data_IF_243621182026
#
_entry.id   IF_243621182026
#
_cell.length_a   1.000
_cell.length_b   1.000
_cell.length_c   1.000
_cell.angle_alpha   90.00
_cell.angle_beta   90.00
_cell.angle_gamma   90.00
#
_symmetry.space_group_name_H-M   'P 1'
#
loop_
_entity.id
_entity.type
_entity.pdbx_description
1 polymer ?
#
# COMPACT_ATOMS: atom_id res chain seq x y z
N UNK A 1 -4.64 -0.77 -12.24
CA UNK A 1 -3.40 -0.71 -13.33
C UNK A 1 -1.70 -0.88 -13.03
N UNK A 2 -1.34 -1.59 -13.52
CA UNK A 2 0.18 -1.20 -13.22
C UNK A 2 0.63 0.19 -14.11
N UNK A 3 1.38 0.83 -13.33
CA UNK A 3 2.25 1.96 -14.24
C UNK A 3 3.66 1.78 -14.09
N UNK A 4 4.15 0.81 -15.43
CA UNK A 4 5.12 0.28 -15.60
C UNK A 4 6.19 2.01 -15.75
N UNK A 5 6.11 2.85 -16.15
CA UNK A 5 7.19 3.68 -16.01
C UNK A 5 7.44 3.92 -14.68
N UNK A 6 6.71 4.70 -13.74
CA UNK A 6 7.06 4.60 -12.50
C UNK A 6 7.93 3.53 -11.80
N UNK A 7 7.40 2.10 -12.39
CA UNK A 7 8.36 0.47 -11.94
C UNK A 7 9.68 1.32 -12.30
N UNK A 8 9.95 1.34 -13.93
CA UNK A 8 11.32 1.62 -14.19
C UNK A 8 12.06 2.82 -13.72
N UNK A 9 11.40 4.05 -13.51
CA UNK A 9 11.76 5.00 -12.90
C UNK A 9 12.38 4.78 -11.59
N UNK A 10 11.77 4.11 -11.02
CA UNK A 10 12.17 3.52 -8.89
C UNK A 10 13.30 2.49 -9.33
N UNK A 11 13.58 1.86 -10.40
CA UNK A 11 14.26 1.18 -10.69
C UNK A 11 15.61 1.71 -11.04
N UNK A 12 15.55 2.74 -11.94
CA UNK A 12 16.39 3.14 -12.27
C UNK A 12 17.17 4.33 -11.01
N UNK A 13 16.30 4.92 -10.14
CA UNK A 13 16.83 5.62 -9.25
C UNK A 13 17.01 4.75 -7.79
N UNK A 14 17.13 3.58 -7.82
CA UNK A 14 17.68 2.52 -6.50
C UNK A 14 18.73 1.76 -6.90
N UNK A 15 18.59 1.44 -8.55
CA UNK A 15 19.43 0.81 -9.23
C UNK A 15 19.17 -1.16 -8.67
N UNK A 16 19.28 -2.18 -9.72
CA UNK A 16 18.94 -3.31 -9.77
C UNK A 16 18.91 -3.95 -8.27
N UNK A 17 19.96 -3.36 -7.43
CA UNK A 17 20.05 -4.39 -6.71
C UNK A 17 19.77 -4.26 -5.16
N UNK A 18 19.12 -3.00 -4.66
CA UNK A 18 17.92 -2.40 -3.43
C UNK A 18 16.93 -2.36 -4.68
N UNK A 19 16.62 -2.64 -5.53
CA UNK A 19 14.86 -2.52 -6.19
C UNK A 19 14.03 -3.64 -5.52
N UNK A 20 14.58 -4.79 -5.61
CA UNK A 20 13.81 -5.84 -4.79
C UNK A 20 13.87 -5.76 -3.15
N UNK A 21 14.45 -5.24 -2.57
CA UNK A 21 14.67 -5.13 -1.56
C UNK A 21 13.44 -3.58 -1.23
N UNK A 22 13.34 -2.65 -1.84
CA UNK A 22 12.28 -1.88 -1.70
C UNK A 22 10.77 -1.89 -1.95
N UNK A 23 10.77 -3.22 -3.18
CA UNK A 23 9.68 -3.73 -2.92
C UNK A 23 8.96 -4.43 -2.02
N UNK A 24 10.02 -5.07 -1.15
CA UNK A 24 9.76 -5.78 -0.44
C UNK A 24 9.07 -4.71 0.86
N UNK A 25 9.90 -4.33 1.25
CA UNK A 25 9.59 -3.01 2.22
C UNK A 25 7.96 -2.35 2.28
N UNK A 26 7.83 -1.52 0.86
CA UNK A 26 6.98 -1.17 0.80
C UNK A 26 5.62 -2.09 0.65
N UNK A 27 5.67 -3.57 0.40
CA UNK A 27 4.93 -4.78 0.32
C UNK A 27 4.08 -4.93 1.83
N UNK A 28 5.45 -5.01 2.68
CA UNK A 28 5.08 -5.58 4.17
C UNK A 28 4.67 -4.25 4.98
N UNK A 29 5.25 -2.95 4.70
CA UNK A 29 4.34 -1.86 5.72
C UNK A 29 3.35 -1.87 4.92
N UNK A 30 2.63 -2.22 3.96
CA UNK A 30 1.51 -1.76 3.32
C UNK A 30 0.64 -2.75 3.73
N UNK A 31 0.81 -3.94 3.94
CA UNK A 31 0.31 -5.27 4.62
C UNK A 31 0.32 -5.08 6.23
N UNK A 32 1.28 -4.08 6.58
CA UNK A 32 0.81 -4.06 7.96
C UNK A 32 -0.33 -3.11 8.64
N UNK A 33 -0.14 -1.59 7.81
CA UNK A 33 -1.14 -0.59 8.06
C UNK A 33 -2.45 -1.47 7.44
N UNK A 34 -2.66 -2.30 6.68
CA UNK A 34 -3.77 -2.55 6.39
C UNK A 34 -4.60 -3.94 7.25
N UNK A 35 -3.55 -4.55 7.85
CA UNK A 35 -3.70 -5.49 8.93
C UNK A 35 -4.17 -4.81 9.92
N UNK A 36 -3.42 -3.62 10.81
CA UNK A 36 -3.86 -2.64 11.98
C UNK A 36 -5.01 -1.71 11.62
N UNK A 37 -5.70 -1.82 10.62
CA UNK A 37 -7.12 -1.04 10.31
C UNK A 37 -8.17 -1.95 10.06
N UNK A 38 -7.76 -3.08 9.70
CA UNK A 38 -8.68 -4.40 10.40
C UNK A 38 -8.89 -4.86 11.41
N UNK A 39 -7.77 -5.13 12.20
CA UNK A 39 -7.91 -5.82 13.59
C UNK A 39 -8.24 -4.59 14.45
N UNK A 40 -7.88 -3.77 14.25
CA UNK A 40 -7.72 -2.52 15.56
C UNK A 40 -8.98 -0.74 15.18
N UNK A 41 -8.66 -1.34 13.83
CA UNK A 41 -9.51 0.06 13.32
C UNK A 41 -9.02 1.13 13.01
N UNK A 42 -8.85 1.77 11.69
CA UNK A 42 -8.16 3.05 11.69
C UNK A 42 -7.97 3.87 12.75
N UNK A 43 -6.16 4.63 12.32
CA UNK A 43 -5.88 5.66 13.68
C UNK A 43 -6.97 6.67 13.92
N UNK A 44 -6.53 7.43 14.83
CA UNK A 44 -7.55 8.63 15.69
C UNK A 44 -7.68 9.63 14.05
N UNK A 45 -6.56 9.71 12.91
CA UNK A 45 -7.16 10.20 11.82
C UNK A 45 -7.33 9.48 10.60
N UNK A 46 -7.97 8.62 10.56
CA UNK A 46 -8.44 7.95 9.31
C UNK A 46 -7.97 8.02 7.83
N UNK A 47 -7.67 9.70 7.92
CA UNK A 47 -6.81 10.08 6.44
C UNK A 47 -5.55 9.98 6.22
N UNK A 48 -4.96 9.68 7.70
CA UNK A 48 -3.49 9.86 7.37
C UNK A 48 -3.33 7.99 7.23
N UNK A 49 -4.05 7.37 7.47
CA UNK A 49 -4.02 6.05 7.44
C UNK A 49 -3.91 6.06 5.66
N UNK A 50 -5.34 5.92 5.27
CA UNK A 50 -5.29 6.46 3.61
C UNK A 50 -3.77 6.94 3.22
N UNK A 51 -4.14 8.23 3.37
CA UNK A 51 -2.83 9.42 2.78
C UNK A 51 -1.33 8.45 2.21
N UNK A 52 -0.61 7.56 3.33
CA UNK A 52 0.29 6.66 3.43
C UNK A 52 -0.46 5.36 2.85
N UNK A 53 -1.32 4.80 2.33
CA UNK A 53 -1.72 4.02 1.63
C UNK A 53 -1.37 3.99 0.25
N UNK A 54 -2.22 5.41 0.01
CA UNK A 54 -2.19 5.81 -1.35
C UNK A 54 -0.53 6.78 -1.49
N UNK A 55 0.06 6.89 -0.82
CA UNK A 55 1.67 7.16 -1.14
C UNK A 55 2.73 5.87 -1.54
N UNK A 56 2.10 4.73 -0.68
CA UNK A 56 3.14 3.28 -0.98
C UNK A 56 2.53 2.63 -2.68
N UNK A 57 1.09 2.88 -2.40
CA UNK A 57 0.79 1.98 -3.81
C UNK A 57 1.18 3.05 -4.92
N UNK A 58 1.22 4.21 -4.95
CA UNK A 58 2.22 5.05 -6.13
C UNK A 58 2.78 5.08 -6.11
N UNK A 59 4.29 4.92 -5.30
CA UNK A 59 5.60 4.47 -5.50
C UNK A 59 5.12 3.24 -6.10
N UNK A 60 4.77 2.11 -5.73
CA UNK A 60 4.73 0.97 -6.78
C UNK A 60 3.68 0.80 -8.27
N UNK A 61 3.69 2.08 -8.21
CA UNK A 61 2.53 2.25 -9.56
C UNK A 61 1.30 1.18 -9.74
N UNK A 62 0.58 1.53 -8.68
CA UNK A 62 -0.63 0.78 -8.16
C UNK A 62 -1.65 1.94 -8.43
N UNK A 63 -1.68 2.19 -9.75
CA UNK A 63 -2.77 3.69 -9.89
C UNK A 63 -4.32 3.35 -8.98
N UNK A 64 -4.70 2.09 -9.79
CA UNK A 64 -5.70 1.80 -9.58
C UNK A 64 -5.90 1.84 -7.11
N UNK A 65 -5.16 0.93 -7.17
CA UNK A 65 -5.29 1.33 -5.40
C UNK A 65 -5.09 2.33 -4.98
N UNK A 66 -3.58 3.18 -5.37
CA UNK A 66 -3.49 4.88 -5.06
C UNK A 66 -4.58 6.05 -5.37
N UNK A 67 -5.73 4.99 -6.54
CA UNK A 67 -6.86 6.16 -6.71
C UNK A 67 -7.87 5.55 -5.48
N UNK A 68 -8.10 4.45 -5.22
CA UNK A 68 -8.95 4.07 -3.84
C UNK A 68 -8.72 4.80 -2.61
N UNK A 69 -7.22 4.78 -2.55
CA UNK A 69 -6.85 5.06 -1.22
C UNK A 69 -7.00 6.76 -1.49
N UNK A 70 -7.16 7.47 -2.24
CA UNK A 70 -7.29 8.85 -2.33
C UNK A 70 -9.00 8.95 -2.16
N UNK A 71 -9.86 8.39 -2.76
CA UNK A 71 -10.90 8.66 -2.63
C UNK A 71 -11.20 8.31 -0.80
N UNK A 72 -10.58 6.88 -0.24
CA UNK A 72 -10.95 7.00 0.67
C UNK A 72 -10.64 7.86 1.81
N UNK A 73 -9.04 8.65 1.76
CA UNK A 73 -8.63 9.41 2.84
C UNK A 73 -9.45 11.36 2.11
N UNK A 74 -10.13 11.31 1.02
CA UNK A 74 -10.89 12.69 1.20
C UNK A 74 -11.95 12.47 2.41
N UNK A 75 -13.14 11.11 1.69
CA UNK A 75 -14.29 10.34 2.41
C UNK A 75 -13.51 10.87 3.99
N UNK A 76 -12.87 10.61 4.66
CA UNK A 76 -12.26 10.14 6.23
C UNK A 76 -11.88 11.62 6.64
N UNK A 77 -10.80 12.77 5.58
CA UNK A 77 -10.63 14.10 6.05
C UNK A 77 -12.32 15.14 6.24
N UNK A 78 -13.27 14.38 5.68
CA UNK A 78 -14.08 15.23 5.67
C UNK A 78 -15.70 14.33 6.46
N UNK A 79 -14.86 14.03 7.55
CA UNK A 79 -15.99 12.67 8.44
C UNK A 79 -17.12 12.02 7.92
N UNK A 80 -16.76 12.20 6.56
CA UNK A 80 -17.81 10.73 5.39
C UNK A 80 -17.69 9.82 5.91
N UNK A 81 -18.76 8.70 5.69
CA UNK A 81 -18.55 7.48 6.23
C UNK A 81 -18.02 6.78 4.36
N UNK A 82 -17.00 6.21 4.89
CA UNK A 82 -16.50 5.31 3.50
C UNK A 82 -17.23 4.78 3.45
N UNK A 83 -16.82 4.33 1.60
CA UNK A 83 -17.59 3.69 0.55
C UNK A 83 -16.93 2.50 0.95
N UNK A 84 -15.97 2.23 1.04
CA UNK A 84 -15.01 0.96 1.27
C UNK A 84 -14.94 0.46 2.21
N UNK A 85 -15.16 -1.00 2.66
CA UNK A 85 -15.05 -1.71 3.66
C UNK A 85 -13.76 -2.20 3.90
N UNK A 86 -13.09 -2.18 5.10
CA UNK A 86 -11.74 -2.87 5.61
C UNK A 86 -11.28 -4.03 4.52
N UNK A 87 -12.55 -4.87 5.09
CA UNK A 87 -12.35 -6.30 3.40
C UNK A 87 -12.06 -6.27 1.93
N UNK A 88 -13.19 -4.86 1.67
CA UNK A 88 -12.76 -4.71 -0.06
C UNK A 88 -11.44 -3.96 0.06
N UNK A 89 -11.06 -3.47 1.37
CA UNK A 89 -9.61 -2.74 1.31
C UNK A 89 -8.71 -3.55 1.08
N UNK A 90 -8.98 -4.63 1.78
CA UNK A 90 -7.74 -5.66 1.74
C UNK A 90 -7.96 -6.46 0.66
N UNK A 91 -9.13 -7.00 0.02
CA UNK A 91 -9.40 -7.55 -1.22
C UNK A 91 -8.45 -6.44 -2.28
N UNK A 92 -8.80 -5.49 -2.18
CA UNK A 92 -7.82 -4.36 -3.45
C UNK A 92 -6.52 -4.63 -3.47
N UNK A 93 -5.87 -4.70 -1.99
CA UNK A 93 -4.03 -4.88 -2.33
C UNK A 93 -4.33 -6.12 -2.53
N UNK A 94 -4.84 -7.09 -1.95
CA UNK A 94 -3.94 -7.88 -2.50
C UNK A 94 -3.94 -8.48 -4.10
N UNK A 95 -5.20 -8.07 -5.00
CA UNK A 95 -4.90 -8.76 -6.38
C UNK A 95 -4.22 -7.03 -6.93
N UNK A 96 -3.89 -6.07 -6.21
CA UNK A 96 -3.07 -5.09 -6.87
C UNK A 96 -1.77 -5.75 -6.29
N UNK A 97 -1.01 -5.99 -5.27
CA UNK A 97 0.32 -6.90 -4.80
C UNK A 97 -0.01 -8.28 -5.87
N UNK A 98 -0.62 -8.84 -6.03
CA UNK A 98 -0.48 -10.07 -6.80
C UNK A 98 -0.36 -10.26 -8.68
N UNK A 99 -0.37 -9.14 -8.73
CA UNK A 99 -0.39 -8.47 -10.19
C UNK A 99 1.19 -7.78 -10.30
N UNK A 100 1.49 -6.93 -9.34
CA UNK A 100 2.95 -6.56 -9.02
C UNK A 100 3.88 -7.89 -8.98
N UNK A 101 3.65 -8.47 -8.14
CA UNK A 101 4.71 -9.63 -8.50
C UNK A 101 5.18 -10.65 -9.05
N UNK A 102 3.70 -10.94 -9.89
CA UNK A 102 3.40 -11.50 -11.09
C UNK A 102 4.55 -10.92 -12.58
N UNK A 103 4.16 -9.51 -12.50
CA UNK A 103 4.56 -8.78 -13.28
C UNK A 103 6.47 -8.72 -12.96
N UNK A 104 6.63 -8.77 -11.29
CA UNK A 104 8.26 -8.79 -11.89
C UNK A 104 8.98 -10.07 -11.61
N UNK A 105 8.01 -11.02 -11.26
CA UNK A 105 8.61 -12.05 -11.71
C UNK A 105 8.81 -12.87 -10.54
N UNK A 106 8.43 -12.04 -9.14
CA UNK A 106 8.82 -11.80 -7.63
C UNK A 106 8.13 -12.93 -7.07
N UNK A 107 8.83 -14.20 -6.22
CA UNK A 107 7.64 -14.49 -5.17
C UNK A 107 6.95 -13.42 -3.97
N UNK A 108 6.06 -13.35 -3.65
CA UNK A 108 5.06 -13.12 -2.69
C UNK A 108 6.05 -13.80 -1.51
N UNK A 109 6.51 -12.16 -0.53
CA UNK A 109 6.90 -12.13 0.29
C UNK A 109 6.00 -13.13 1.38
N UNK A 110 6.12 -13.97 2.63
CA UNK A 110 5.78 -14.12 3.47
C UNK A 110 5.42 -12.75 4.23
N UNK A 111 3.73 -12.59 4.95
CA UNK A 111 3.70 -11.52 5.68
C UNK A 111 4.32 -12.39 6.81
N UNK A 112 5.21 -11.25 7.76
CA UNK A 112 5.89 -11.05 8.93
C UNK A 112 4.96 -10.46 9.80
N UNK A 113 4.31 -11.74 10.73
CA UNK A 113 3.22 -11.34 11.49
C UNK A 113 4.10 -10.22 12.73
N UNK A 114 4.84 -9.68 12.43
CA UNK A 114 5.76 -8.65 13.64
C UNK A 114 6.20 -7.69 13.13
N UNK A 115 6.31 -6.25 13.10
CA UNK A 115 5.77 -5.66 14.38
C UNK A 115 5.39 -4.32 14.13
N UNK A 116 4.68 -3.88 14.97
CA UNK A 116 4.57 -2.39 15.01
C UNK A 116 5.76 -1.58 15.40
N UNK A 117 6.21 -0.44 14.64
CA UNK A 117 6.69 0.49 15.23
C UNK A 117 6.91 1.75 14.81
N UNK A 118 6.36 2.57 15.43
CA UNK A 118 5.74 4.02 15.23
C UNK A 118 6.87 4.86 15.64
N UNK A 119 6.63 6.29 13.96
CA UNK A 119 6.80 7.59 14.59
C UNK A 119 7.34 7.59 13.12
N UNK A 120 6.78 8.19 12.39
CA UNK A 120 7.07 10.13 11.57
C UNK A 120 6.90 11.23 12.72
N UNK A 121 8.30 11.78 12.86
CA UNK A 121 8.19 12.86 14.03
C UNK A 121 7.11 14.06 13.58
#
# INVERSE_FOLDING_TARGET
MLNLRQLNDLRADVGDEGFADLIVLFLEETDGVISRMIDKGPEKDPAADYHFLKGAARNLGLDGFSALCHEAEIAAGQGLQLAISPDALDAAWQDSRARLLDHLGMAAPIRSESQPEIRHE
#
